data_IF_867802725699
#
_entry.id   IF_867802725699
#
_cell.length_a   1.000
_cell.length_b   1.000
_cell.length_c   1.000
_cell.angle_alpha   90.00
_cell.angle_beta   90.00
_cell.angle_gamma   90.00
#
_symmetry.space_group_name_H-M   'P 1'
#
loop_
_entity.id
_entity.type
_entity.pdbx_description
1 polymer ?
#
# COMPACT_ATOMS: atom_id res chain seq x y z
N UNK A 1 10.76 0.41 25.74
CA UNK A 1 10.47 1.19 24.47
C UNK A 1 11.13 0.80 23.49
N UNK A 2 11.05 0.48 22.16
CA UNK A 2 11.97 0.42 20.95
C UNK A 2 11.89 2.13 20.68
N UNK A 3 13.34 2.29 20.28
CA UNK A 3 13.93 3.54 20.02
C UNK A 3 13.23 3.98 18.80
N UNK A 4 12.68 3.38 17.63
CA UNK A 4 12.00 3.50 16.33
C UNK A 4 10.79 4.41 16.56
N UNK A 5 10.30 3.88 17.96
CA UNK A 5 8.72 4.71 18.69
C UNK A 5 9.20 5.74 19.17
N UNK A 6 10.35 5.63 19.73
CA UNK A 6 10.76 7.24 20.53
C UNK A 6 10.89 8.55 19.31
N UNK A 7 11.60 8.03 18.43
CA UNK A 7 12.16 8.66 17.13
C UNK A 7 10.79 9.10 16.28
N UNK A 8 9.94 8.30 16.20
CA UNK A 8 8.43 8.50 15.18
C UNK A 8 8.09 9.17 16.14
N UNK A 9 7.66 9.39 17.75
CA UNK A 9 7.00 9.82 18.71
C UNK A 9 7.86 11.55 18.00
N UNK A 10 9.00 11.81 18.34
CA UNK A 10 9.67 13.38 18.34
C UNK A 10 9.51 13.66 16.48
N UNK A 11 9.49 13.09 15.75
CA UNK A 11 8.81 13.36 14.69
C UNK A 11 7.26 13.54 14.78
N UNK A 12 6.08 13.28 14.83
CA UNK A 12 5.17 13.09 14.94
C UNK A 12 4.73 14.83 15.93
N UNK A 13 5.56 15.02 16.97
CA UNK A 13 5.65 16.03 18.07
C UNK A 13 5.84 17.21 17.10
N UNK A 14 7.04 17.38 16.12
CA UNK A 14 6.92 18.82 14.91
C UNK A 14 5.96 18.94 14.30
N UNK A 15 4.96 18.28 14.17
CA UNK A 15 3.62 18.25 13.15
C UNK A 15 2.51 18.32 14.08
N UNK A 16 2.88 18.38 15.22
CA UNK A 16 1.58 18.34 16.04
C UNK A 16 0.35 17.51 16.04
N UNK A 17 1.08 16.09 15.47
CA UNK A 17 0.10 14.45 15.48
C UNK A 17 -0.01 13.97 16.61
N UNK A 18 -1.13 13.58 16.92
CA UNK A 18 -1.78 12.95 17.93
C UNK A 18 -1.47 11.42 17.79
N UNK A 19 -2.31 11.14 16.57
CA UNK A 19 -1.70 9.44 16.60
C UNK A 19 -1.38 9.49 14.75
N UNK A 20 -0.48 8.54 15.12
CA UNK A 20 -0.31 7.77 13.52
C UNK A 20 -0.63 6.56 13.09
N UNK A 21 -0.96 6.27 12.06
CA UNK A 21 -1.66 4.95 11.54
C UNK A 21 -0.57 4.28 10.16
N UNK A 22 0.23 3.31 10.60
CA UNK A 22 0.62 2.45 10.00
C UNK A 22 0.39 0.95 9.59
N UNK A 23 -0.41 0.78 8.76
CA UNK A 23 -1.06 -0.35 7.91
C UNK A 23 0.62 -1.27 7.17
N UNK A 24 -0.09 -2.75 7.19
CA UNK A 24 0.42 -3.57 6.32
C UNK A 24 0.25 -2.93 5.14
N UNK A 25 0.52 -2.53 4.10
CA UNK A 25 0.17 -1.93 2.52
C UNK A 25 1.14 -1.54 2.13
N UNK A 26 0.72 -0.92 0.71
CA UNK A 26 1.57 -0.86 -0.59
C UNK A 26 0.23 0.04 -1.23
N UNK A 27 0.93 1.23 -1.87
CA UNK A 27 -0.62 1.85 -3.15
C UNK A 27 -0.83 0.74 -4.12
N UNK A 28 -0.90 -0.17 -3.75
CA UNK A 28 -1.16 -1.40 -4.75
C UNK A 28 -2.17 -2.20 -3.88
N UNK A 29 -2.21 -2.12 -2.16
CA UNK A 29 -2.87 -3.22 -1.84
C UNK A 29 -2.66 -4.65 -1.66
N UNK A 30 -1.44 -4.86 -1.87
CA UNK A 30 -0.94 -6.37 -2.04
C UNK A 30 -0.77 -6.72 -0.58
N UNK A 31 -1.29 -8.02 -0.84
CA UNK A 31 -1.18 -9.04 0.73
C UNK A 31 0.32 -9.29 0.80
N UNK A 32 1.64 -9.17 -0.12
CA UNK A 32 2.79 -9.08 0.66
C UNK A 32 3.49 -7.98 0.05
N UNK A 33 3.85 -7.17 0.92
CA UNK A 33 4.57 -6.07 0.63
C UNK A 33 6.19 -6.01 0.06
N UNK A 34 6.84 -5.24 -1.12
CA UNK A 34 8.19 -5.61 -1.09
C UNK A 34 8.77 -4.26 0.26
N UNK A 35 10.20 -4.75 0.58
CA UNK A 35 10.70 -4.46 1.68
C UNK A 35 10.84 -2.41 1.63
N UNK A 36 10.54 -1.74 0.80
CA UNK A 36 10.61 -0.51 0.94
C UNK A 36 9.40 -0.14 1.46
N UNK A 37 8.14 -1.03 1.17
CA UNK A 37 7.39 -0.38 2.05
C UNK A 37 6.14 -1.48 3.28
N UNK A 38 7.78 -1.88 4.01
CA UNK A 38 7.55 -2.71 5.05
C UNK A 38 7.54 -1.82 6.19
N UNK A 39 6.91 -0.46 6.46
CA UNK A 39 6.57 0.68 7.36
C UNK A 39 6.53 0.15 8.90
N UNK A 40 5.54 -0.75 8.69
CA UNK A 40 4.73 -1.28 10.16
C UNK A 40 5.59 -2.36 10.46
N UNK A 41 6.48 -3.12 10.04
CA UNK A 41 7.80 -4.05 10.54
C UNK A 41 9.00 -3.42 10.59
N UNK A 42 9.27 -2.81 10.21
CA UNK A 42 10.12 -1.63 10.65
C UNK A 42 9.88 -0.96 12.16
N UNK A 43 8.95 -0.39 12.09
CA UNK A 43 8.37 0.23 13.36
C UNK A 43 8.33 -0.59 14.56
N UNK A 44 7.15 -1.93 14.29
CA UNK A 44 7.05 -2.76 15.30
C UNK A 44 8.22 -3.79 15.80
N UNK A 45 8.31 -3.95 14.72
CA UNK A 45 9.29 -5.60 14.50
C UNK A 45 8.75 -6.94 14.13
N UNK A 46 7.52 -6.22 14.33
CA UNK A 46 6.44 -7.41 14.34
C UNK A 46 6.76 -7.74 12.47
N UNK A 47 6.77 -9.68 12.14
CA UNK A 47 6.66 -9.86 10.71
C UNK A 47 5.89 -10.30 9.88
N UNK A 48 4.99 -10.98 11.08
CA UNK A 48 3.52 -11.30 10.43
C UNK A 48 2.97 -10.13 8.84
N UNK A 49 2.31 -11.01 8.06
CA UNK A 49 1.92 -10.08 6.58
C UNK A 49 0.88 -9.47 7.02
N UNK A 50 0.23 -9.50 7.99
CA UNK A 50 -1.15 -8.80 8.38
C UNK A 50 -1.23 -7.89 9.38
N UNK A 51 -1.60 -6.83 9.48
CA UNK A 51 -1.22 -5.74 10.65
C UNK A 51 -1.73 -4.30 10.16
N UNK A 52 -2.01 -3.78 11.35
CA UNK A 52 -1.96 -2.05 11.79
C UNK A 52 -1.36 -2.03 12.94
N UNK A 53 -0.78 -1.13 12.92
CA UNK A 53 0.53 -0.59 13.75
C UNK A 53 -0.32 1.20 14.02
N UNK A 54 -1.04 1.64 15.39
CA UNK A 54 -1.46 2.81 15.76
C UNK A 54 -0.24 2.88 16.98
N UNK A 55 0.45 4.25 16.74
CA UNK A 55 1.37 5.00 17.17
C UNK A 55 0.72 6.06 17.62
N UNK A 56 0.35 6.30 19.37
CA UNK A 56 0.00 7.60 19.71
C UNK A 56 1.16 9.03 20.40
N UNK A 57 1.06 9.61 21.47
CA UNK A 57 1.78 10.26 22.02
C UNK A 57 2.68 9.26 23.15
N UNK A 58 1.77 8.81 24.07
CA UNK A 58 2.22 7.92 25.12
C UNK A 58 1.69 6.40 24.96
N UNK A 59 1.33 6.06 24.03
CA UNK A 59 0.76 4.52 23.74
C UNK A 59 1.09 3.93 22.41
N UNK A 60 1.32 2.91 22.06
CA UNK A 60 1.15 2.43 20.84
C UNK A 60 0.40 0.84 20.99
N UNK A 61 -0.13 0.57 19.35
CA UNK A 61 -1.06 -1.01 19.32
C UNK A 61 -1.21 -1.21 18.30
N UNK A 62 -0.74 -2.62 18.24
CA UNK A 62 -0.55 -3.28 16.75
C UNK A 62 -1.87 -4.77 17.05
N UNK A 63 -3.12 -4.04 15.79
CA UNK A 63 -3.71 -5.21 15.45
C UNK A 63 -3.42 -6.05 14.43
N UNK A 64 -3.59 -7.26 14.86
CA UNK A 64 -3.47 -8.22 13.74
C UNK A 64 -4.49 -9.72 13.95
N UNK A 65 -4.76 -10.79 12.99
CA UNK A 65 -5.38 -11.69 12.94
C UNK A 65 -5.12 -12.54 14.10
N UNK A 66 -5.94 -14.08 13.89
CA UNK A 66 -5.44 -15.13 14.94
C UNK A 66 -4.47 -15.72 14.73
N UNK A 67 -4.12 -15.59 12.91
CA UNK A 67 -3.41 -16.42 12.14
C UNK A 67 -1.49 -15.93 13.06
N UNK A 68 -1.67 -14.94 13.80
CA UNK A 68 -0.28 -14.82 13.90
C UNK A 68 -0.66 -13.57 15.57
N UNK A 69 -1.13 -14.19 16.44
CA UNK A 69 -1.63 -14.06 17.53
C UNK A 69 -0.32 -14.38 18.47
N UNK A 70 0.09 -15.93 18.53
CA UNK A 70 0.96 -15.87 19.33
C UNK A 70 2.95 -15.74 19.03
N UNK A 71 2.78 -15.11 17.36
CA UNK A 71 4.15 -14.77 16.66
C UNK A 71 4.39 -13.31 17.25
N UNK A 72 3.03 -12.54 17.21
CA UNK A 72 3.10 -11.00 17.44
C UNK A 72 3.54 -10.92 19.12
N UNK A 73 2.55 -12.10 20.05
CA UNK A 73 2.91 -11.77 21.26
C UNK A 73 4.68 -12.07 21.90
N UNK A 74 4.75 -13.20 21.07
CA UNK A 74 6.81 -12.92 21.32
C UNK A 74 7.52 -11.59 21.01
N UNK A 75 6.84 -10.89 18.98
CA UNK A 75 7.55 -10.33 18.85
C UNK A 75 7.74 -8.98 19.51
N UNK A 76 6.25 -8.74 20.04
CA UNK A 76 6.18 -7.52 20.61
C UNK A 76 6.34 -7.20 22.18
N UNK A 77 6.77 -8.75 22.49
CA UNK A 77 7.21 -8.66 24.04
C UNK A 77 8.36 -7.09 24.25
N UNK A 78 8.18 -6.81 25.46
CA UNK A 78 9.34 -5.34 25.84
C UNK A 78 9.46 -4.58 25.48
N UNK A 79 8.82 -4.50 23.86
CA UNK A 79 8.72 -3.54 22.74
C UNK A 79 7.86 -1.93 23.09
N UNK A 80 7.38 -2.17 23.83
CA UNK A 80 5.93 -0.94 24.37
C UNK A 80 4.85 -0.85 23.51
N UNK A 81 4.59 -2.31 22.52
CA UNK A 81 3.30 -2.15 21.86
C UNK A 81 2.36 -3.25 21.86
N UNK A 82 1.25 -2.59 22.45
CA UNK A 82 -0.04 -3.79 22.94
C UNK A 82 -0.27 -4.52 21.96
N UNK A 83 -0.79 -5.59 21.97
CA UNK A 83 -1.06 -6.62 20.83
C UNK A 83 -2.62 -6.68 20.64
N UNK A 84 -3.50 -6.05 20.13
CA UNK A 84 -4.68 -5.91 19.75
C UNK A 84 -5.38 -7.09 18.66
N UNK A 85 -6.04 -8.01 19.59
CA UNK A 85 -6.81 -9.55 18.53
C UNK A 85 -7.49 -9.39 17.82
N UNK A 86 -7.79 -9.35 16.63
CA UNK A 86 -8.91 -8.72 15.98
C UNK A 86 -9.88 -10.12 15.98
N UNK A 87 -11.06 -10.03 16.15
CA UNK A 87 -12.28 -10.96 16.51
C UNK A 87 -12.45 -11.22 17.90
N UNK A 88 -11.41 -10.80 18.77
CA UNK A 88 -11.77 -10.78 20.43
C UNK A 88 -12.74 -9.27 21.01
N UNK A 89 -13.47 -10.06 21.82
CA UNK A 89 -14.79 -8.75 22.32
C UNK A 89 -14.36 -7.60 22.85
N UNK A 90 -13.10 -7.96 23.63
CA UNK A 90 -12.01 -6.54 24.44
C UNK A 90 -11.84 -6.29 23.02
N UNK A 91 -11.15 -6.47 21.92
CA UNK A 91 -10.32 -5.69 20.90
C UNK A 91 -10.97 -4.67 20.60
N UNK A 92 -10.91 -3.18 20.57
CA UNK A 92 -11.61 -2.00 20.37
C UNK A 92 -11.29 -2.29 18.44
N UNK A 93 -12.22 -1.62 17.63
CA UNK A 93 -11.82 -0.93 16.33
C UNK A 93 -10.47 -0.01 16.17
N UNK A 94 -9.82 0.50 15.45
CA UNK A 94 -8.96 1.03 15.21
C UNK A 94 -9.38 2.73 15.50
N UNK A 95 -9.84 2.96 14.76
CA UNK A 95 -10.77 4.15 14.81
C UNK A 95 -11.01 4.32 16.29
N UNK A 96 -12.14 3.72 17.00
CA UNK A 96 -12.18 3.87 18.39
C UNK A 96 -11.29 3.64 19.38
N UNK A 97 -10.31 3.22 19.54
CA UNK A 97 -9.12 2.92 19.99
C UNK A 97 -8.62 4.89 20.09
N UNK A 98 -8.35 5.19 18.73
CA UNK A 98 -7.77 6.45 18.53
C UNK A 98 -8.78 7.73 19.03
N UNK A 99 -9.53 7.86 19.02
CA UNK A 99 -10.94 8.57 19.65
C UNK A 99 -10.74 8.74 21.10
N UNK A 100 -10.36 7.63 21.58
CA UNK A 100 -10.35 7.40 23.39
C UNK A 100 -8.97 7.66 23.35
N UNK A 101 -7.72 8.43 23.02
CA UNK A 101 -6.58 8.25 22.93
C UNK A 101 -6.23 9.68 22.62
N UNK A 102 -7.21 10.36 21.43
CA UNK A 102 -6.98 12.00 21.44
C UNK A 102 -8.07 12.72 21.72
N UNK A 103 -7.39 13.71 21.44
CA UNK A 103 -8.67 15.17 22.22
C UNK A 103 -9.11 16.08 21.42
N UNK A 104 -10.18 16.65 21.22
CA UNK A 104 -10.62 17.09 20.40
C UNK A 104 -9.46 18.74 19.93
N UNK A 105 -9.95 18.52 18.52
CA UNK A 105 -9.08 19.26 17.93
C UNK A 105 -7.51 18.66 17.58
N UNK A 106 -7.13 17.62 17.73
CA UNK A 106 -5.74 16.62 17.55
C UNK A 106 -6.06 16.06 16.23
N UNK A 107 -4.40 15.97 15.49
CA UNK A 107 -4.39 15.57 14.03
C UNK A 107 -4.20 14.12 14.27
N UNK A 108 -4.55 12.86 13.56
CA UNK A 108 -4.02 11.85 13.16
C UNK A 108 -3.97 11.43 11.95
N UNK A 109 -2.32 11.42 11.37
CA UNK A 109 -1.96 11.20 10.36
C UNK A 109 -1.93 9.47 9.89
N UNK A 110 -1.59 9.19 8.64
CA UNK A 110 -1.15 8.23 8.05
C UNK A 110 -1.49 8.71 6.23
N UNK A 111 -0.08 8.25 6.20
CA UNK A 111 -0.02 7.74 4.41
C UNK A 111 -1.22 7.46 3.62
N UNK A 112 -1.79 8.44 2.87
CA UNK A 112 -3.14 8.30 2.48
C UNK A 112 -2.83 7.28 0.85
N UNK A 113 -1.72 7.21 0.62
CA UNK A 113 -1.17 6.12 -0.63
C UNK A 113 -1.72 4.88 -0.30
N UNK A 114 -1.33 4.20 0.78
CA UNK A 114 -1.69 3.17 2.13
C UNK A 114 -2.63 2.93 2.65
N UNK A 115 -3.99 3.62 2.46
CA UNK A 115 -5.41 3.73 3.19
C UNK A 115 -6.35 3.05 2.01
N UNK A 116 -7.32 2.67 1.63
CA UNK A 116 -8.44 2.68 0.93
C UNK A 116 -9.38 3.98 1.36
N UNK A 117 -9.82 3.88 0.66
CA UNK A 117 -11.06 5.07 0.30
C UNK A 117 -12.13 4.69 1.11
N UNK A 118 -12.40 3.67 1.10
CA UNK A 118 -13.71 3.15 1.89
C UNK A 118 -12.96 3.21 3.82
N UNK A 119 -11.83 2.64 3.91
CA UNK A 119 -11.19 3.21 5.21
C UNK A 119 -10.97 4.59 5.53
N UNK A 120 -10.53 5.42 5.07
CA UNK A 120 -10.45 6.55 4.87
C UNK A 120 -12.20 6.87 5.21
N UNK A 121 -12.78 6.86 4.61
CA UNK A 121 -14.17 7.28 5.01
C UNK A 121 -14.76 6.73 6.50
N UNK A 122 -14.28 5.73 6.88
CA UNK A 122 -15.02 5.03 7.98
C UNK A 122 -14.04 5.98 9.22
N UNK A 123 -12.69 6.29 8.82
CA UNK A 123 -12.29 6.70 9.94
C UNK A 123 -12.45 8.43 9.81
N UNK A 124 -12.98 8.70 9.17
CA UNK A 124 -13.34 10.52 8.72
C UNK A 124 -14.34 10.57 9.80
N UNK A 125 -15.85 9.32 9.11
CA UNK A 125 -17.04 9.22 10.21
C UNK A 125 -16.32 9.72 11.95
N UNK A 126 -15.60 8.66 12.12
CA UNK A 126 -15.43 8.41 13.46
C UNK A 126 -14.38 9.58 13.81
N UNK A 127 -13.47 10.32 13.41
CA UNK A 127 -12.61 11.45 13.83
C UNK A 127 -13.74 12.30 13.43
N UNK A 128 -14.71 12.68 12.57
CA UNK A 128 -15.17 14.12 12.72
C UNK A 128 -16.42 13.87 13.65
N UNK A 129 -16.83 12.63 14.11
CA UNK A 129 -17.77 13.11 15.53
C UNK A 129 -16.94 13.01 16.91
N UNK A 130 -15.61 13.61 17.18
CA UNK A 130 -14.65 13.78 18.12
C UNK A 130 -13.69 15.13 17.68
N UNK A 131 -14.18 15.64 16.55
CA UNK A 131 -13.36 16.83 15.68
C UNK A 131 -12.01 16.51 16.16
N UNK A 132 -11.34 15.70 14.96
CA UNK A 132 -9.80 15.51 15.01
C UNK A 132 -9.78 15.77 13.85
N UNK A 133 -8.54 15.81 13.39
CA UNK A 133 -8.11 16.45 11.94
C UNK A 133 -7.43 15.20 11.18
N UNK A 134 -7.35 15.09 9.90
CA UNK A 134 -7.04 13.81 9.85
C UNK A 134 -5.39 14.91 8.48
N UNK A 135 -4.59 14.18 8.64
CA UNK A 135 -3.05 14.45 7.70
C UNK A 135 -2.72 13.37 6.90
N UNK A 136 -3.06 13.25 5.56
CA UNK A 136 -2.80 12.46 4.68
C UNK A 136 -1.63 12.35 3.73
N UNK A 137 -1.00 13.15 3.42
CA UNK A 137 0.19 14.13 2.67
C UNK A 137 1.40 13.33 2.95
N UNK A 138 1.95 12.40 4.08
CA UNK A 138 2.59 12.20 4.83
C UNK A 138 3.43 10.66 5.22
N UNK A 139 4.58 10.26 4.86
CA UNK A 139 5.07 9.27 5.24
C UNK A 139 5.68 9.93 6.66
N UNK A 140 5.56 9.36 7.70
CA UNK A 140 6.30 9.83 8.52
C UNK A 140 7.87 8.96 8.70
N UNK A 141 7.75 7.48 8.48
CA UNK A 141 8.05 6.81 8.67
C UNK A 141 9.60 7.07 7.95
N UNK A 142 9.84 7.21 6.69
CA UNK A 142 10.50 7.48 5.39
C UNK A 142 11.33 8.73 6.78
N UNK A 143 10.95 9.97 7.14
CA UNK A 143 12.06 10.68 8.06
C UNK A 143 12.70 9.96 9.41
N UNK A 144 12.29 9.02 9.53
CA UNK A 144 13.35 7.93 10.70
C UNK A 144 14.05 6.63 9.81
N UNK A 145 13.37 5.99 8.82
CA UNK A 145 14.15 5.38 8.01
C UNK A 145 15.35 4.84 7.19
N UNK A 146 16.67 5.53 7.80
CA UNK A 146 17.61 6.40 7.03
C UNK A 146 18.40 5.10 5.92
N UNK A 147 17.85 3.72 5.99
CA UNK A 147 18.57 2.70 5.47
C UNK A 147 17.49 1.84 4.67
N UNK A 148 16.16 2.93 4.72
CA UNK A 148 14.86 2.64 3.56
C UNK A 148 15.49 1.39 2.44
N UNK A 149 15.36 0.67 2.29
CA UNK A 149 15.15 -0.37 0.81
C UNK A 149 14.65 1.14 -0.48
N UNK A 150 15.63 0.97 -1.43
CA UNK A 150 15.19 1.42 -2.58
C UNK A 150 13.71 0.32 -3.12
N UNK A 151 12.72 1.49 -4.08
CA UNK A 151 12.17 0.83 -4.95
C UNK A 151 12.67 -0.50 -5.47
N UNK A 152 11.86 -1.39 -5.83
CA UNK A 152 12.44 -2.16 -7.12
C UNK A 152 12.83 -1.51 -8.00
N UNK A 153 13.92 -2.55 -8.72
CA UNK A 153 14.59 -1.98 -9.70
C UNK A 153 14.58 -3.09 -10.79
N UNK A 154 14.09 -4.60 -10.42
CA UNK A 154 14.25 -5.68 -11.35
C UNK A 154 13.86 -5.60 -12.22
N UNK A 155 14.99 -6.11 -13.76
CA UNK A 155 14.06 -5.92 -15.08
C UNK A 155 13.13 -6.61 -15.04
N UNK A 156 12.14 -6.43 -15.75
CA UNK A 156 10.49 -6.73 -16.82
C UNK A 156 11.08 -6.90 -17.73
N UNK A 157 10.14 -8.55 -17.94
CA UNK A 157 9.98 -9.49 -19.30
C UNK A 157 8.77 -9.46 -19.62
N UNK A 158 8.49 -9.64 -20.84
CA UNK A 158 7.33 -9.76 -21.48
C UNK A 158 7.35 -11.60 -20.79
N UNK A 159 6.10 -12.28 -20.49
CA UNK A 159 5.45 -13.61 -20.65
C UNK A 159 5.19 -14.55 -21.93
N UNK A 160 5.57 -15.14 -22.08
CA UNK A 160 5.87 -15.96 -23.10
C UNK A 160 4.22 -16.06 -23.84
N UNK A 161 3.17 -16.32 -24.20
CA UNK A 161 1.94 -16.04 -25.35
C UNK A 161 1.53 -17.80 -24.83
N UNK A 162 2.24 -18.47 -25.52
CA UNK A 162 2.24 -20.23 -24.77
C UNK A 162 1.90 -20.37 -23.80
N UNK A 163 2.17 -19.58 -22.82
CA UNK A 163 2.05 -19.41 -21.14
C UNK A 163 0.99 -18.82 -21.02
N UNK A 164 0.51 -17.88 -21.14
CA UNK A 164 0.07 -16.55 -20.88
C UNK A 164 -1.69 -16.93 -21.68
N UNK A 165 -1.87 -17.64 -22.49
CA UNK A 165 -2.81 -18.03 -22.85
C UNK A 165 -3.19 -16.76 -24.26
N UNK A 166 -3.02 -15.51 -24.18
CA UNK A 166 -3.88 -14.58 -24.46
C UNK A 166 -2.64 -13.78 -24.88
N UNK A 167 -2.57 -12.80 -26.24
CA UNK A 167 -1.74 -11.58 -26.55
C UNK A 167 -2.29 -10.67 -25.48
N UNK A 168 -1.56 -9.76 -25.31
CA UNK A 168 -1.73 -8.49 -24.88
C UNK A 168 -2.89 -8.00 -25.87
N UNK A 169 -3.04 -7.57 -27.03
CA UNK A 169 -4.03 -7.02 -27.81
C UNK A 169 -5.23 -7.66 -27.82
N UNK A 170 -5.12 -8.91 -27.46
CA UNK A 170 -6.50 -9.75 -27.20
C UNK A 170 -7.20 -9.50 -26.04
N UNK A 171 -6.44 -9.35 -25.50
CA UNK A 171 -6.66 -9.07 -23.30
C UNK A 171 -7.38 -7.57 -24.03
N UNK A 172 -6.47 -6.67 -24.02
CA UNK A 172 -7.07 -5.41 -24.17
C UNK A 172 -8.15 -5.08 -24.77
N UNK A 173 -8.33 -5.39 -26.38
CA UNK A 173 -10.01 -5.95 -26.93
C UNK A 173 -10.74 -6.31 -26.09
N UNK A 174 -10.95 -7.46 -25.32
CA UNK A 174 -11.70 -7.71 -24.55
C UNK A 174 -12.06 -6.86 -23.33
N UNK A 175 -11.29 -6.19 -22.39
CA UNK A 175 -10.91 -5.21 -21.43
C UNK A 175 -11.97 -3.86 -22.01
N UNK A 176 -11.64 -3.45 -23.36
CA UNK A 176 -12.38 -2.26 -24.22
C UNK A 176 -13.70 -2.97 -24.11
N UNK A 177 -13.52 -3.97 -24.60
CA UNK A 177 -15.05 -4.45 -25.54
C UNK A 177 -16.45 -4.20 -24.09
N UNK A 178 -15.71 -4.68 -23.05
CA UNK A 178 -16.67 -4.70 -21.76
C UNK A 178 -16.44 -3.14 -21.07
N UNK A 179 -15.49 -2.04 -20.71
CA UNK A 179 -15.86 -0.71 -21.17
C UNK A 179 -16.58 -0.16 -21.85
N UNK A 180 -16.89 -0.41 -23.19
CA UNK A 180 -17.67 0.04 -23.70
C UNK A 180 -19.62 -0.62 -23.41
N UNK A 181 -19.80 -1.60 -23.06
CA UNK A 181 -20.45 -1.99 -22.46
C UNK A 181 -20.97 -1.66 -21.20
N UNK A 182 -20.07 -1.14 -20.84
CA UNK A 182 -20.52 -0.18 -19.28
C UNK A 182 -20.57 1.24 -20.07
N UNK A 183 -19.99 1.90 -20.82
CA UNK A 183 -20.31 3.36 -20.98
C UNK A 183 -18.85 3.85 -20.48
N UNK A 184 -18.15 3.07 -20.01
CA UNK A 184 -16.82 3.90 -19.44
C UNK A 184 -15.71 4.20 -20.19
N UNK A 185 -15.03 5.28 -20.04
CA UNK A 185 -14.02 6.04 -21.29
C UNK A 185 -12.81 5.11 -20.66
N UNK A 186 -12.87 5.46 -19.43
CA UNK A 186 -10.98 4.53 -18.99
C UNK A 186 -11.42 3.80 -17.67
N UNK A 187 -10.81 2.75 -17.52
CA UNK A 187 -10.70 1.80 -16.35
C UNK A 187 -9.06 2.38 -16.23
N UNK A 188 -9.41 1.99 -14.59
CA UNK A 188 -7.97 2.46 -13.35
C UNK A 188 -7.88 1.52 -13.02
N UNK A 189 -6.53 0.73 -13.08
CA UNK A 189 -5.81 -0.64 -12.76
C UNK A 189 -5.04 -0.18 -11.75
N UNK A 190 -5.11 -0.60 -10.49
CA UNK A 190 -4.00 -0.61 -8.93
C UNK A 190 -3.64 -1.45 -8.75
N UNK A 191 -3.99 -2.89 -9.12
CA UNK A 191 -4.01 -4.14 -8.78
C UNK A 191 -2.53 -4.58 -9.62
N UNK A 192 -1.28 -4.75 -9.09
CA UNK A 192 -0.31 -5.29 -10.07
C UNK A 192 -0.17 -6.69 -10.59
N UNK A 193 -1.52 -7.47 -10.00
CA UNK A 193 -1.59 -8.91 -10.61
C UNK A 193 -2.72 -8.67 -11.72
N UNK A 194 -3.45 -7.66 -11.83
CA UNK A 194 -4.44 -7.74 -12.91
C UNK A 194 -3.48 -6.98 -13.46
N UNK A 195 -2.70 -5.84 -13.62
CA UNK A 195 -1.89 -5.52 -15.24
C UNK A 195 -0.74 -6.52 -15.62
N UNK A 196 -0.37 -7.33 -14.16
CA UNK A 196 0.90 -8.06 -15.36
C UNK A 196 -0.09 -9.61 -15.74
N UNK A 197 -1.18 -9.92 -16.24
CA UNK A 197 -2.00 -10.61 -16.38
C UNK A 197 -2.24 -9.27 -17.58
N UNK A 198 -2.78 -8.63 -18.09
CA UNK A 198 -3.13 -7.49 -19.04
C UNK A 198 -2.05 -7.57 -19.90
N UNK A 199 -1.05 -7.27 -19.40
CA UNK A 199 0.13 -7.09 -20.18
C UNK A 199 1.21 -8.22 -20.22
N UNK A 200 1.07 -9.45 -19.87
CA UNK A 200 1.67 -10.54 -19.57
C UNK A 200 3.17 -10.29 -19.51
N UNK A 201 3.49 -8.78 -18.18
CA UNK A 201 4.56 -8.25 -17.87
C UNK A 201 4.95 -9.08 -16.67
N UNK A 202 6.16 -9.66 -16.29
CA UNK A 202 7.19 -9.82 -14.95
C UNK A 202 7.65 -9.13 -14.49
N UNK A 203 7.82 -9.21 -13.23
CA UNK A 203 9.11 -8.92 -12.69
C UNK A 203 9.15 -9.80 -11.42
N UNK A 204 10.07 -8.90 -10.57
CA UNK A 204 10.45 -9.87 -9.21
C UNK A 204 10.77 -8.63 -8.08
N UNK A 205 9.40 -7.93 -7.97
CA UNK A 205 9.58 -6.84 -7.36
C UNK A 205 9.10 -7.32 -5.55
N UNK A 206 8.33 -8.35 -5.58
CA UNK A 206 7.52 -9.07 -4.46
C UNK A 206 8.42 -10.60 -4.69
N UNK A 207 8.86 -11.12 -3.02
CA UNK A 207 8.95 -12.39 -3.43
C UNK A 207 8.19 -13.38 -3.98
N UNK A 208 8.78 -14.44 -4.97
CA UNK A 208 7.99 -15.23 -4.95
C UNK A 208 6.13 -14.97 -5.42
N UNK A 209 6.56 -13.93 -6.06
CA UNK A 209 5.26 -13.19 -6.42
C UNK A 209 5.97 -12.20 -7.97
N UNK A 210 5.44 -13.26 -8.99
CA UNK A 210 6.38 -12.91 -10.84
C UNK A 210 5.61 -10.97 -10.65
N UNK A 211 5.71 -9.86 -10.13
CA UNK A 211 4.46 -8.91 -10.96
C UNK A 211 5.85 -7.32 -10.53
N UNK A 212 5.35 -6.72 -11.63
CA UNK A 212 5.92 -5.37 -11.79
C UNK A 212 5.10 -4.20 -10.89
N UNK A 213 5.57 -3.35 -9.83
CA UNK A 213 5.01 -2.34 -9.37
C UNK A 213 4.82 -1.08 -10.28
N UNK A 214 3.11 -1.17 -10.46
CA UNK A 214 3.04 -0.54 -11.96
C UNK A 214 1.57 0.48 -11.79
N UNK A 215 1.38 1.13 -12.27
CA UNK A 215 -0.80 1.34 -12.90
C UNK A 215 -0.84 1.21 -13.84
N UNK A 216 -2.44 1.33 -14.53
CA UNK A 216 -2.62 1.43 -15.48
C UNK A 216 -3.47 1.64 -15.79
N UNK A 217 -4.08 3.01 -16.73
CA UNK A 217 -5.08 3.59 -17.53
C UNK A 217 -5.53 2.60 -18.33
N UNK A 218 -6.49 1.77 -18.47
CA UNK A 218 -6.82 1.67 -20.37
C UNK A 218 -7.72 2.58 -20.67
N UNK A 219 -7.60 3.31 -22.11
CA UNK A 219 -8.76 3.94 -22.63
C UNK A 219 -9.12 3.60 -23.94
N UNK A 220 -10.14 3.80 -24.20
CA UNK A 220 -10.94 3.14 -25.74
C UNK A 220 -9.90 2.79 -26.68
N UNK A 221 -8.94 3.46 -26.80
CA UNK A 221 -7.81 2.97 -27.75
C UNK A 221 -6.28 3.16 -26.85
N UNK A 222 -5.77 1.71 -26.77
CA UNK A 222 -4.96 1.74 -26.04
C UNK A 222 -4.92 1.92 -24.35
N UNK A 223 -3.88 2.73 -23.76
CA UNK A 223 -3.97 3.01 -21.99
C UNK A 223 -2.60 3.61 -22.27
N UNK A 224 -2.19 4.02 -20.83
CA UNK A 224 -1.15 4.68 -20.06
C UNK A 224 -0.45 3.41 -19.05
N UNK A 225 0.34 3.31 -18.90
CA UNK A 225 1.24 2.12 -18.08
C UNK A 225 2.41 3.03 -17.37
N UNK A 226 2.20 3.56 -16.01
CA UNK A 226 3.03 4.25 -15.20
C UNK A 226 3.69 2.99 -14.63
N UNK A 227 5.30 3.10 -15.09
CA UNK A 227 6.10 1.84 -14.41
C UNK A 227 7.84 2.79 -14.34
N UNK A 228 8.51 2.11 -13.56
CA UNK A 228 9.98 2.96 -13.68
C UNK A 228 10.30 2.19 -14.96
N UNK A 229 10.47 3.47 -16.14
CA UNK A 229 10.56 2.65 -17.72
C UNK A 229 12.14 2.25 -17.86
N UNK A 230 13.04 2.64 -16.82
CA UNK A 230 14.46 2.01 -16.95
C UNK A 230 14.53 0.36 -16.94
N UNK A 231 12.86 -0.30 -16.08
CA UNK A 231 13.26 -1.63 -16.36
C UNK A 231 12.42 -2.59 -17.03
N UNK A 232 11.71 -2.13 -18.08
CA UNK A 232 11.02 -2.08 -19.58
C UNK A 232 12.67 -2.31 -20.70
N UNK A 233 12.47 -3.94 -20.91
CA UNK A 233 13.71 -4.08 -22.32
C UNK A 233 13.09 -3.75 -23.17
N UNK A 234 13.26 -4.26 -24.44
CA UNK A 234 13.28 -3.40 -25.60
C UNK A 234 11.80 -4.29 -26.26
N UNK A 235 11.65 -5.59 -25.87
CA UNK A 235 10.66 -6.69 -26.01
C UNK A 235 9.55 -5.89 -25.87
N UNK A 236 9.19 -5.53 -24.61
CA UNK A 236 8.37 -4.95 -23.35
C UNK A 236 7.69 -3.52 -24.41
N UNK A 237 8.40 -3.01 -24.63
CA UNK A 237 8.82 -1.68 -25.19
C UNK A 237 7.86 -1.23 -26.66
N UNK A 238 8.61 -2.24 -27.46
CA UNK A 238 8.02 -2.60 -28.58
C UNK A 238 6.30 -2.98 -28.71
N UNK A 239 6.45 -3.71 -27.84
CA UNK A 239 4.67 -4.49 -27.44
C UNK A 239 4.27 -3.76 -27.02
N UNK A 240 4.12 -2.41 -26.12
CA UNK A 240 3.72 -1.45 -25.24
C UNK A 240 3.10 -0.94 -26.46
N UNK A 241 4.05 -0.17 -27.35
CA UNK A 241 3.91 1.05 -28.62
C UNK A 241 3.01 0.46 -29.85
N UNK A 242 3.15 -0.97 -30.10
CA UNK A 242 2.66 -1.69 -30.99
C UNK A 242 0.77 -1.69 -30.60
N UNK A 243 0.73 -2.06 -28.78
CA UNK A 243 -0.30 -1.74 -28.87
C UNK A 243 -1.39 -0.22 -28.21
N UNK A 244 -0.58 0.72 -28.48
CA UNK A 244 -1.00 2.35 -28.48
C UNK A 244 -0.62 2.51 -26.79
N UNK A 245 0.21 1.72 -26.15
CA UNK A 245 0.09 2.13 -24.60
C UNK A 245 1.34 3.38 -24.24
N UNK A 246 1.17 3.99 -23.84
CA UNK A 246 2.00 5.19 -23.39
C UNK A 246 2.69 4.96 -22.22
N UNK A 247 4.01 5.19 -22.14
CA UNK A 247 4.68 4.37 -20.74
C UNK A 247 5.70 6.13 -20.04
N UNK A 248 4.53 6.13 -19.05
CA UNK A 248 5.45 7.05 -18.01
C UNK A 248 5.96 6.86 -16.61
N UNK A 249 6.54 7.85 -16.00
CA UNK A 249 7.38 7.06 -15.14
C UNK A 249 6.04 6.80 -13.40
N UNK A 250 6.50 5.83 -12.77
CA UNK A 250 5.52 5.52 -11.96
C UNK A 250 4.99 6.61 -11.04
N UNK A 251 5.75 7.87 -10.48
CA UNK A 251 5.05 8.44 -9.45
C UNK A 251 4.04 9.66 -10.37
N UNK A 252 4.57 9.42 -11.75
CA UNK A 252 3.45 10.46 -12.74
C UNK A 252 1.89 10.40 -12.58
N UNK A 253 1.70 9.27 -11.82
CA UNK A 253 0.05 8.81 -11.31
C UNK A 253 -0.55 9.83 -11.06
N UNK A 254 0.13 10.41 -9.68
CA UNK A 254 -0.35 11.34 -8.72
C UNK A 254 0.07 12.88 -9.71
#
# INVERSE_FOLDING_TARGET
MKETLIQLRHEMEKENVAALIIPTSDPHSTEYVCEHFAARKFVSGFTGSAGVLVVCKDCAALWTDGRYFLQAESQLAGSGIDLMKIGQAETPAIEDYIVDHCQAGETVAFDGRLITVNQADTYAEAFEAKQLHMMTDIDFVDRIWTDRPAMPDSQTFLYDVKYAGKSVADKLAEIQACMNKAEADHLILTKIDEIAWLLNLRAKDIPYYPVALAYMIVHREGGTLYINQARLDEESRACFEKNHIEMKDYEAIY
#
